data_IF_588464895963
#
_entry.id   IF_588464895963
#
_cell.length_a   1.000
_cell.length_b   1.000
_cell.length_c   1.000
_cell.angle_alpha   90.00
_cell.angle_beta   90.00
_cell.angle_gamma   90.00
#
_symmetry.space_group_name_H-M   'P 1'
#
loop_
_entity.id
_entity.type
_entity.pdbx_description
1 polymer ?
#
# COMPACT_ATOMS: atom_id res chain seq x y z
N UNK A 1 -11.17 10.46 18.62
CA UNK A 1 -10.71 10.03 17.63
C UNK A 1 -9.36 8.81 17.51
N UNK A 2 -9.83 8.08 16.73
CA UNK A 2 -9.41 6.66 16.97
C UNK A 2 -7.81 6.95 16.43
N UNK A 3 -7.12 7.08 17.43
CA UNK A 3 -5.58 6.55 17.47
C UNK A 3 -4.88 5.23 16.50
N UNK A 4 -6.04 4.46 16.25
CA UNK A 4 -5.26 2.82 15.47
C UNK A 4 -6.42 3.01 13.89
N UNK A 5 -5.72 2.90 13.27
CA UNK A 5 -6.46 2.79 11.66
C UNK A 5 -7.52 1.73 11.82
N UNK A 6 -8.21 1.40 10.96
CA UNK A 6 -9.74 0.44 10.45
C UNK A 6 -9.10 -0.93 10.02
N UNK A 7 -7.96 -0.76 8.89
CA UNK A 7 -7.18 -1.86 8.69
C UNK A 7 -6.77 -2.41 9.66
N UNK A 8 -5.63 -1.70 10.80
CA UNK A 8 -4.82 -2.36 11.37
C UNK A 8 -6.21 -2.98 12.30
N UNK A 9 -7.13 -2.67 12.84
CA UNK A 9 -7.63 -3.12 13.59
C UNK A 9 -8.76 -4.68 13.13
N UNK A 10 -8.87 -4.65 11.67
CA UNK A 10 -8.95 -5.60 11.43
C UNK A 10 -8.38 -6.97 11.09
N UNK A 11 -6.82 -6.53 11.46
CA UNK A 11 -5.80 -7.94 11.48
C UNK A 11 -6.53 -9.05 12.44
N UNK A 12 -5.88 -10.12 11.58
CA UNK A 12 -5.91 -11.36 13.41
C UNK A 12 -5.04 -11.05 14.10
N UNK A 13 -5.31 -10.85 15.63
CA UNK A 13 -4.57 -10.50 16.98
C UNK A 13 -3.13 -11.34 17.02
N UNK A 14 -2.98 -12.02 16.17
CA UNK A 14 -1.61 -12.62 16.42
C UNK A 14 -0.60 -11.84 15.55
N UNK A 15 -0.94 -11.49 14.32
CA UNK A 15 -0.34 -9.94 13.42
C UNK A 15 -0.18 -9.15 14.18
N UNK A 16 -1.58 -8.30 14.92
CA UNK A 16 -1.28 -7.53 14.80
C UNK A 16 -0.49 -7.04 16.38
N UNK A 17 -0.07 -8.30 17.28
CA UNK A 17 0.86 -8.63 18.36
C UNK A 17 2.70 -8.47 17.94
N UNK A 18 2.68 -8.46 16.60
CA UNK A 18 4.20 -9.32 15.94
C UNK A 18 3.93 -8.55 14.31
N UNK A 19 4.12 -7.28 14.33
CA UNK A 19 4.20 -6.73 12.80
C UNK A 19 4.98 -5.78 12.91
N UNK A 20 5.84 -5.61 11.44
CA UNK A 20 6.99 -4.10 11.22
C UNK A 20 6.10 -3.58 10.01
N UNK A 21 6.95 -2.59 9.75
CA UNK A 21 6.24 -1.65 8.62
C UNK A 21 8.07 -1.28 8.46
N UNK A 22 7.97 -1.27 7.19
CA UNK A 22 9.34 -0.37 6.56
C UNK A 22 8.79 0.80 5.38
N UNK A 23 9.25 1.51 5.49
CA UNK A 23 9.05 2.48 4.66
C UNK A 23 10.48 2.78 3.90
N UNK A 24 10.28 2.89 2.15
CA UNK A 24 11.08 2.96 1.59
C UNK A 24 10.54 3.43 0.10
N UNK A 25 11.59 5.08 -0.31
CA UNK A 25 10.91 5.59 -2.07
C UNK A 25 11.27 4.83 -2.69
N UNK A 26 10.32 4.44 -3.13
CA UNK A 26 10.22 3.21 -4.65
C UNK A 26 10.48 4.17 -5.77
N UNK A 27 10.50 5.18 -5.95
CA UNK A 27 10.52 6.52 -7.29
C UNK A 27 10.20 7.64 -6.22
N UNK A 28 11.42 8.34 -7.14
CA UNK A 28 11.16 9.97 -6.56
C UNK A 28 11.14 11.07 -8.09
N UNK A 29 11.20 12.13 -8.21
CA UNK A 29 11.10 13.33 -9.15
C UNK A 29 10.71 14.09 -8.75
N UNK A 30 11.31 15.45 -9.06
CA UNK A 30 11.10 16.41 -8.84
C UNK A 30 10.19 17.49 -9.40
N UNK A 31 10.00 16.99 -10.62
CA UNK A 31 9.19 17.56 -11.70
C UNK A 31 8.03 16.67 -12.44
N UNK A 32 7.99 15.80 -12.18
CA UNK A 32 7.08 14.78 -12.21
C UNK A 32 5.21 15.71 -11.92
N UNK A 33 4.31 14.99 -13.16
CA UNK A 33 3.15 15.74 -13.58
C UNK A 33 2.73 14.99 -12.31
N UNK A 34 1.22 15.28 -12.17
CA UNK A 34 -0.14 13.98 -11.50
C UNK A 34 0.14 13.15 -12.24
N UNK A 35 -0.10 13.18 -13.00
CA UNK A 35 -0.48 11.71 -14.17
C UNK A 35 0.57 11.03 -14.18
N UNK A 36 1.89 11.29 -14.62
CA UNK A 36 3.19 10.66 -14.27
C UNK A 36 3.40 9.46 -12.94
N UNK A 37 2.86 10.60 -12.14
CA UNK A 37 3.11 10.05 -10.55
C UNK A 37 1.43 9.27 -10.33
N UNK A 38 0.47 9.15 -10.77
CA UNK A 38 -0.63 7.96 -10.91
C UNK A 38 -0.19 7.16 -11.64
N UNK A 39 0.69 7.03 -12.87
CA UNK A 39 0.50 6.26 -13.59
C UNK A 39 1.63 5.09 -13.05
N UNK A 40 3.06 5.99 -11.98
CA UNK A 40 4.13 4.96 -11.15
C UNK A 40 3.16 4.38 -10.34
N UNK A 41 2.05 4.99 -9.08
CA UNK A 41 1.45 4.33 -8.32
C UNK A 41 0.84 2.68 -8.72
N UNK A 42 0.71 2.85 -10.06
CA UNK A 42 -0.85 2.13 -10.61
C UNK A 42 0.66 0.55 -11.15
N UNK A 43 1.69 0.97 -11.52
CA UNK A 43 3.03 0.20 -12.22
C UNK A 43 3.51 -0.15 -10.69
N UNK A 44 3.83 -0.15 -9.73
CA UNK A 44 4.38 -0.43 -8.65
C UNK A 44 3.04 -1.44 -7.92
N UNK A 45 2.19 -0.85 -7.77
CA UNK A 45 1.01 -1.27 -6.91
C UNK A 45 0.49 -2.76 -7.76
N UNK A 46 0.71 -3.32 -9.70
CA UNK A 46 1.07 -4.27 -10.11
C UNK A 46 2.22 -4.66 -10.09
N UNK A 47 3.39 -4.27 -10.06
CA UNK A 47 4.40 -5.22 -10.01
C UNK A 47 4.27 -6.04 -8.61
N UNK A 48 4.18 -4.75 -7.56
CA UNK A 48 4.18 -5.82 -6.24
C UNK A 48 2.87 -6.57 -5.44
N UNK A 49 1.75 -6.50 -6.31
CA UNK A 49 0.52 -7.11 -6.01
C UNK A 49 0.09 -6.89 -5.04
N UNK A 50 0.27 -5.30 -4.36
CA UNK A 50 -0.08 -4.94 -3.27
C UNK A 50 -1.30 -4.28 -3.25
N UNK A 51 -2.69 -4.94 -4.46
CA UNK A 51 -4.13 -4.95 -4.45
C UNK A 51 -4.74 -6.18 -4.49
N UNK A 52 -3.51 -7.34 -3.91
CA UNK A 52 -3.97 -8.65 -3.51
C UNK A 52 -4.02 -8.95 -2.06
N UNK A 53 -5.48 -8.89 -1.21
CA UNK A 53 -5.42 -8.69 -0.22
C UNK A 53 -4.29 -9.98 0.76
N UNK A 54 -4.03 -10.96 0.03
CA UNK A 54 -3.14 -11.80 0.16
C UNK A 54 -1.62 -11.11 0.12
N UNK A 55 -1.22 -10.05 -0.09
CA UNK A 55 -0.10 -9.76 -0.03
C UNK A 55 -0.13 -7.95 0.38
N UNK A 56 -0.84 -7.45 0.00
CA UNK A 56 -1.22 -6.24 0.86
C UNK A 56 -2.15 -5.54 0.53
N UNK A 57 -2.21 -4.33 0.48
CA UNK A 57 -3.69 -3.11 1.36
C UNK A 57 -3.82 -2.48 0.52
N UNK A 58 -3.82 -1.67 -0.73
CA UNK A 58 -4.12 -1.06 -1.78
C UNK A 58 -5.69 -2.00 -2.32
N UNK A 59 -6.61 -0.53 -2.73
CA UNK A 59 -7.93 -1.92 -2.90
C UNK A 59 -8.17 -1.27 -4.21
N UNK A 60 -7.32 -0.27 -4.95
CA UNK A 60 -7.23 -0.41 -6.66
C UNK A 60 -5.77 -0.30 -6.85
N UNK A 61 -5.52 -0.48 -8.24
CA UNK A 61 -6.59 -1.00 -9.08
C UNK A 61 -6.69 -2.18 -8.57
N UNK A 62 -8.31 -2.88 -9.38
CA UNK A 62 -8.83 -4.09 -8.67
C UNK A 62 -8.07 -4.95 -9.31
N UNK A 63 -7.45 -6.03 -8.54
CA UNK A 63 -6.98 -7.41 -8.73
C UNK A 63 -7.83 -7.79 -10.07
N UNK A 64 -6.95 -8.17 -11.38
CA UNK A 64 -7.94 -8.86 -12.86
C UNK A 64 -7.76 -9.79 -12.58
#
# INVERSE_FOLDING_TARGET
MAIINEDFQNLPESVRKDYTVRKQILWESKTATDEELSAKEVEFIRQYRSNDPAVGYNRWPKVK
#
